data_IF_838318998831
#
_entry.id   IF_838318998831
#
_cell.length_a   1.000
_cell.length_b   1.000
_cell.length_c   1.000
_cell.angle_alpha   90.00
_cell.angle_beta   90.00
_cell.angle_gamma   90.00
#
_symmetry.space_group_name_H-M   'P 1'
#
loop_
_entity.id
_entity.type
_entity.pdbx_description
1 polymer ?
#
# COMPACT_ATOMS: atom_id res chain seq x y z
N UNK A 1 5.22 2.46 4.00
CA UNK A 1 5.05 3.43 4.53
C UNK A 1 3.72 3.75 4.58
N UNK A 2 3.36 4.69 5.60
CA UNK A 2 2.14 5.42 5.97
C UNK A 2 2.30 6.65 5.74
N UNK A 3 1.32 7.77 4.98
CA UNK A 3 1.41 9.05 4.82
C UNK A 3 -0.05 9.12 5.11
N UNK A 4 0.11 10.49 6.71
CA UNK A 4 -1.03 10.72 7.16
C UNK A 4 -1.62 9.94 8.06
N UNK A 5 -1.70 10.19 9.63
CA UNK A 5 -2.24 8.81 10.89
C UNK A 5 -3.55 9.09 10.50
N UNK A 6 -4.34 8.51 11.71
CA UNK A 6 -6.03 7.92 11.43
C UNK A 6 -6.50 7.30 10.89
N UNK A 7 -7.62 7.53 10.70
CA UNK A 7 -8.29 6.90 9.27
C UNK A 7 -8.65 7.61 8.02
N UNK A 8 -7.19 7.98 7.91
CA UNK A 8 -7.24 9.11 6.46
C UNK A 8 -5.58 8.77 6.27
N UNK A 9 -4.94 7.46 7.10
CA UNK A 9 -3.62 7.16 7.12
C UNK A 9 -3.72 6.53 4.93
N UNK A 10 -2.97 6.75 4.95
CA UNK A 10 -2.42 6.44 3.00
C UNK A 10 -1.01 5.99 3.17
N UNK A 11 -1.90 4.36 2.59
CA UNK A 11 -0.85 3.60 2.39
C UNK A 11 0.38 3.18 1.20
N UNK A 12 1.59 3.13 1.21
CA UNK A 12 2.22 2.71 -0.09
C UNK A 12 3.96 1.82 -0.02
N UNK A 13 4.01 0.84 0.06
CA UNK A 13 4.90 -0.11 -0.45
C UNK A 13 6.00 1.14 -0.88
N UNK A 14 7.40 1.32 -0.51
CA UNK A 14 8.45 1.99 -0.74
C UNK A 14 9.98 1.05 -0.46
N UNK A 15 10.68 1.02 -1.69
CA UNK A 15 11.63 -0.08 -2.02
C UNK A 15 12.83 1.00 -1.85
N UNK A 16 13.94 1.29 -0.72
CA UNK A 16 14.74 2.23 -1.12
C UNK A 16 15.30 1.77 -2.31
N UNK A 17 16.46 2.41 -2.40
CA UNK A 17 17.71 2.20 -3.57
C UNK A 17 18.64 1.57 -3.17
N UNK A 18 18.83 1.39 -1.81
CA UNK A 18 19.95 0.86 -1.07
C UNK A 18 19.36 0.35 0.14
N UNK A 19 20.08 -0.46 1.06
CA UNK A 19 19.35 -0.99 2.64
C UNK A 19 19.44 0.50 3.12
N UNK A 20 18.46 0.73 4.06
CA UNK A 20 18.69 1.99 4.49
C UNK A 20 18.01 3.19 4.13
N UNK A 21 18.89 3.29 2.70
CA UNK A 21 18.32 4.57 1.98
C UNK A 21 17.04 5.06 2.25
N UNK A 22 17.26 6.18 2.70
CA UNK A 22 15.97 7.47 2.71
C UNK A 22 15.44 7.52 1.19
N UNK A 23 15.89 7.38 -0.18
CA UNK A 23 15.66 7.36 -1.35
C UNK A 23 15.52 6.37 -1.94
N UNK A 24 14.64 5.99 -2.68
CA UNK A 24 13.67 4.74 -3.49
C UNK A 24 12.93 5.09 -4.28
N UNK A 25 12.34 3.96 -4.50
CA UNK A 25 10.37 3.95 -5.36
C UNK A 25 9.61 3.39 -4.41
N UNK A 26 8.40 4.72 -4.76
CA UNK A 26 7.12 4.66 -3.76
C UNK A 26 6.50 3.96 -4.75
N UNK A 27 5.72 2.63 -4.31
CA UNK A 27 4.37 2.16 -4.88
C UNK A 27 3.00 2.04 -4.67
N UNK A 28 1.98 2.93 -5.11
CA UNK A 28 0.57 3.33 -4.38
C UNK A 28 -0.28 3.42 -5.31
N UNK A 29 -1.72 3.25 -4.43
CA UNK A 29 -2.82 3.43 -5.46
C UNK A 29 -3.16 4.61 -4.53
N UNK A 30 -3.53 5.64 -5.43
CA UNK A 30 -4.51 6.99 -5.27
C UNK A 30 -5.56 7.13 -5.98
N UNK A 31 -6.33 7.72 -5.29
CA UNK A 31 -7.59 8.43 -5.92
C UNK A 31 -7.61 9.98 -6.29
N UNK A 32 -8.18 10.10 -8.00
CA UNK A 32 -8.04 11.59 -8.20
C UNK A 32 -9.45 11.80 -7.93
N UNK A 33 -9.38 12.86 -6.51
CA UNK A 33 -10.97 13.62 -6.79
C UNK A 33 -11.07 15.13 -7.31
N UNK A 34 -12.00 14.43 -8.11
CA UNK A 34 -12.28 15.88 -8.72
C UNK A 34 -12.84 17.03 -7.93
N UNK A 35 -12.70 18.47 -8.35
CA UNK A 35 -13.04 19.28 -7.46
C UNK A 35 -14.42 19.48 -6.79
N UNK A 36 -14.92 18.74 -7.36
CA UNK A 36 -16.68 18.85 -6.62
C UNK A 36 -16.73 17.68 -5.19
N UNK A 37 -15.87 17.09 -5.03
CA UNK A 37 -15.85 16.01 -3.78
C UNK A 37 -16.76 14.35 -4.29
N UNK A 38 -17.48 14.99 -4.99
CA UNK A 38 -19.02 13.81 -5.01
C UNK A 38 -18.51 12.57 -6.25
N UNK A 39 -17.49 12.25 -6.72
CA UNK A 39 -17.22 11.65 -7.97
C UNK A 39 -15.46 10.84 -8.08
N UNK A 40 -15.28 9.81 -6.96
CA UNK A 40 -14.28 9.11 -7.09
C UNK A 40 -13.82 7.83 -8.01
N UNK A 41 -13.87 8.60 -9.11
CA UNK A 41 -14.17 7.17 -10.20
C UNK A 41 -12.52 7.04 -10.92
N UNK A 42 -11.35 7.21 -10.80
CA UNK A 42 -10.38 6.82 -11.20
C UNK A 42 -9.35 6.80 -10.08
N UNK A 43 -9.17 5.58 -9.55
CA UNK A 43 -7.88 4.90 -9.38
C UNK A 43 -6.83 4.63 -9.96
N UNK A 44 -5.84 5.11 -9.65
CA UNK A 44 -4.65 5.06 -10.30
C UNK A 44 -3.38 4.69 -9.82
N UNK A 45 -2.47 3.33 -10.35
CA UNK A 45 -1.26 3.07 -9.76
C UNK A 45 -0.18 4.09 -9.68
N UNK A 46 0.17 4.88 -8.94
CA UNK A 46 1.16 4.92 -8.95
C UNK A 46 2.68 4.12 -8.40
N UNK A 47 3.86 4.42 -9.07
CA UNK A 47 5.43 4.22 -9.23
C UNK A 47 6.08 5.45 -9.37
N UNK A 48 6.70 6.16 -8.25
CA UNK A 48 7.30 7.54 -8.51
C UNK A 48 8.72 7.26 -7.79
N UNK A 49 9.73 7.95 -7.58
CA UNK A 49 11.04 8.10 -6.91
C UNK A 49 10.29 8.82 -6.25
N UNK A 50 11.09 8.47 -4.35
CA UNK A 50 10.27 9.28 -3.22
C UNK A 50 11.57 9.41 -2.28
N UNK A 51 12.08 10.64 -1.87
CA UNK A 51 12.66 11.03 -0.69
C UNK A 51 11.68 11.18 0.78
N UNK A 52 12.15 9.84 1.17
CA UNK A 52 11.16 10.07 2.57
C UNK A 52 11.44 11.00 3.64
N UNK A 53 12.53 11.61 3.38
CA UNK A 53 12.84 12.72 5.09
C UNK A 53 12.59 13.97 3.92
N UNK A 54 12.18 14.20 2.96
CA UNK A 54 11.32 15.29 2.10
C UNK A 54 10.03 14.74 1.79
N UNK A 55 9.20 13.65 2.61
CA UNK A 55 8.20 13.64 1.97
C UNK A 55 6.70 13.77 3.33
N UNK A 56 5.93 13.90 3.15
CA UNK A 56 4.70 14.06 4.39
C UNK A 56 4.97 12.57 4.53
N UNK A 57 5.31 11.61 4.36
CA UNK A 57 5.34 10.15 5.13
C UNK A 57 5.35 10.36 6.69
N UNK A 58 4.91 9.77 7.98
CA UNK A 58 4.74 9.86 9.11
C UNK A 58 4.99 8.81 9.80
N UNK A 59 5.20 7.57 9.09
CA UNK A 59 6.08 6.66 9.45
C UNK A 59 6.31 5.65 8.31
N UNK A 60 7.82 4.56 8.44
CA UNK A 60 8.43 3.83 7.52
C UNK A 60 8.69 2.64 8.88
N UNK A 61 7.89 1.50 8.08
CA UNK A 61 8.18 0.37 8.58
C UNK A 61 8.76 -0.83 7.91
N UNK A 62 9.90 -1.62 8.02
CA UNK A 62 10.28 -2.51 7.49
C UNK A 62 9.67 -3.25 7.15
N UNK A 63 8.44 -4.14 6.31
CA UNK A 63 8.51 -5.40 6.20
C UNK A 63 9.66 -6.72 6.71
N UNK A 64 9.61 -7.10 7.48
CA UNK A 64 10.56 -8.51 7.65
C UNK A 64 10.19 -9.48 6.89
N UNK A 65 11.07 -10.32 6.73
CA UNK A 65 11.45 -11.01 5.24
C UNK A 65 10.88 -11.00 3.73
N UNK A 66 11.07 -9.62 3.40
CA UNK A 66 10.40 -9.45 2.44
C UNK A 66 11.69 -8.69 1.18
N UNK A 67 12.28 -9.63 0.43
CA UNK A 67 13.28 -8.85 -0.78
C UNK A 67 12.73 -9.02 -1.87
N UNK A 68 12.72 -7.89 -2.10
CA UNK A 68 11.94 -7.44 -3.75
C UNK A 68 13.09 -7.01 -4.58
N UNK A 69 12.99 -6.91 -6.02
CA UNK A 69 13.68 -5.80 -6.92
C UNK A 69 12.35 -4.65 -7.33
N UNK A 70 12.77 -3.82 -7.80
CA UNK A 70 11.61 -2.72 -8.30
C UNK A 70 10.82 -3.42 -9.31
N UNK A 71 11.71 -3.74 -10.71
CA UNK A 71 10.82 -4.80 -11.72
C UNK A 71 9.75 -5.86 -10.99
N UNK A 72 10.45 -6.60 -10.19
CA UNK A 72 8.93 -7.74 -9.34
C UNK A 72 7.71 -7.14 -8.25
N UNK A 73 8.57 -6.19 -8.22
CA UNK A 73 7.72 -5.42 -7.49
C UNK A 73 6.36 -4.32 -8.18
N UNK A 74 7.13 -4.18 -9.06
CA UNK A 74 6.29 -3.14 -10.11
C UNK A 74 5.58 -3.91 -11.01
N UNK A 75 6.05 -5.09 -11.58
CA UNK A 75 4.99 -6.40 -12.10
C UNK A 75 3.94 -6.72 -11.18
N UNK A 76 4.18 -7.21 -9.92
CA UNK A 76 3.23 -7.40 -9.30
C UNK A 76 2.51 -6.59 -8.69
N UNK A 77 2.49 -5.88 -8.67
CA UNK A 77 1.81 -4.30 -8.73
C UNK A 77 0.88 -4.09 -9.18
N UNK A 78 1.29 -4.32 -10.75
CA UNK A 78 0.36 -3.61 -11.50
C UNK A 78 -0.37 -5.21 -12.03
N UNK A 79 0.18 -6.19 -11.90
CA UNK A 79 -0.74 -7.73 -11.76
C UNK A 79 -2.10 -7.10 -11.22
N UNK A 80 -1.65 -6.63 -9.62
CA UNK A 80 -2.73 -7.11 -8.51
C UNK A 80 -3.93 -5.71 -8.53
N UNK A 81 -3.49 -4.35 -9.44
CA UNK A 81 -4.26 -3.60 -9.76
C UNK A 81 -5.05 -3.85 -10.92
N UNK A 82 -4.59 -4.61 -11.88
CA UNK A 82 -5.03 -4.68 -13.39
C UNK A 82 -6.55 -6.28 -12.52
N UNK A 83 -5.99 -6.67 -12.02
CA UNK A 83 -6.92 -8.05 -11.36
C UNK A 83 -7.92 -7.52 -10.40
N UNK A 84 -8.01 -6.60 -9.93
CA UNK A 84 -8.77 -6.59 -8.92
C UNK A 84 -9.97 -5.36 -8.50
N UNK A 85 -9.99 -4.53 -9.90
CA UNK A 85 -10.87 -3.30 -9.93
C UNK A 85 -10.90 -2.37 -9.18
N UNK A 86 -9.78 -1.69 -8.09
CA UNK A 86 -9.51 -1.47 -6.95
C UNK A 86 -11.14 -0.10 -7.15
N UNK A 87 -11.97 -0.46 -6.23
CA UNK A 87 -13.41 0.59 -5.67
C UNK A 87 -12.52 1.54 -4.41
N UNK A 88 -13.14 2.47 -4.62
CA UNK A 88 -12.90 3.29 -2.86
C UNK A 88 -13.42 3.25 -2.06
N UNK A 89 -14.68 2.15 -1.78
CA UNK A 89 -15.57 2.43 -0.31
C UNK A 89 -15.23 1.11 -0.16
N UNK A 90 -14.27 -0.19 -0.28
CA UNK A 90 -13.90 -1.45 0.04
C UNK A 90 -12.22 -1.47 -0.20
N UNK A 91 -11.63 -1.24 -1.20
CA UNK A 91 -10.01 -1.52 -1.50
C UNK A 91 -9.61 -0.26 -1.68
N UNK A 92 -9.21 0.49 0.04
CA UNK A 92 -8.84 1.40 0.01
C UNK A 92 -6.95 1.11 0.05
N UNK A 93 -5.34 2.36 -0.01
CA UNK A 93 -4.67 1.81 -0.36
C UNK A 93 -3.63 0.48 0.49
N UNK A 94 -4.46 0.69 1.68
CA UNK A 94 -3.91 -0.45 2.79
C UNK A 94 -4.10 -1.78 2.23
N UNK A 95 -5.26 -2.23 1.81
CA UNK A 95 -5.76 -3.63 1.17
C UNK A 95 -4.81 -3.59 0.00
N UNK A 96 -4.52 -2.39 -1.02
CA UNK A 96 -3.64 -2.82 -2.06
C UNK A 96 -2.61 -3.20 -1.83
N UNK A 97 -1.99 -2.78 -0.76
CA UNK A 97 -0.75 -3.16 -0.26
C UNK A 97 -0.44 -4.31 0.25
N UNK A 98 -1.47 -4.77 1.23
CA UNK A 98 -1.45 -6.51 1.63
C UNK A 98 -1.90 -7.40 0.49
N UNK A 99 -2.90 -6.61 -0.80
CA UNK A 99 -2.81 -7.60 -1.80
C UNK A 99 -1.41 -7.89 -2.62
N UNK A 100 -0.62 -6.83 -2.95
CA UNK A 100 0.71 -7.14 -3.71
C UNK A 100 1.57 -7.70 -2.31
N UNK A 101 2.02 -7.23 -1.24
CA UNK A 101 2.47 -8.42 -0.64
C UNK A 101 2.26 -9.84 -0.26
N UNK A 102 1.05 -10.02 -0.63
CA UNK A 102 0.34 -11.63 -0.67
C UNK A 102 0.69 -12.10 -2.37
N UNK A 103 0.57 -11.89 -3.21
CA UNK A 103 1.00 -11.81 -4.71
C UNK A 103 2.22 -12.20 -4.73
N UNK A 104 3.02 -11.15 -3.81
CA UNK A 104 4.65 -11.46 -3.73
C UNK A 104 4.89 -12.64 -2.85
N UNK A 105 4.04 -12.83 -2.14
CA UNK A 105 4.87 -14.14 -1.56
C UNK A 105 3.83 -15.45 -1.96
N UNK A 106 3.03 -15.38 -3.25
CA UNK A 106 2.35 -16.89 -3.81
C UNK A 106 3.50 -16.46 -4.90
N UNK A 107 3.91 -15.92 -5.69
CA UNK A 107 4.42 -16.30 -6.72
C UNK A 107 6.08 -15.92 -6.73
N UNK A 108 6.79 -15.50 -5.22
CA UNK A 108 8.11 -15.44 -5.03
C UNK A 108 8.51 -15.85 -3.51
N UNK A 109 7.60 -17.10 -2.95
CA UNK A 109 7.63 -17.40 -1.73
C UNK A 109 9.17 -17.77 -0.98
N UNK A 110 10.28 -17.95 -1.80
CA UNK A 110 12.08 -17.75 -1.85
C UNK A 110 12.12 -16.25 -1.16
N UNK A 111 11.67 -15.08 -1.62
CA UNK A 111 12.18 -14.22 -1.45
C UNK A 111 11.06 -12.83 -0.29
N UNK A 112 10.07 -14.04 -0.52
CA UNK A 112 9.29 -13.20 0.48
C UNK A 112 8.15 -14.38 1.11
N UNK A 113 8.44 -14.14 1.99
CA UNK A 113 8.06 -15.04 3.53
C UNK A 113 7.26 -15.00 3.79
N UNK A 114 6.03 -16.21 4.46
CA UNK A 114 4.56 -15.48 5.03
C UNK A 114 4.68 -14.43 6.26
N UNK A 115 5.66 -14.81 6.74
CA UNK A 115 6.04 -13.96 8.10
C UNK A 115 5.89 -11.99 7.58
N UNK A 116 6.04 -11.87 5.66
CA UNK A 116 6.46 -10.06 5.74
C UNK A 116 4.60 -10.13 5.34
N UNK A 117 3.87 -11.05 4.84
CA UNK A 117 2.16 -10.97 5.13
C UNK A 117 1.62 -10.60 6.63
N UNK A 118 2.46 -11.69 7.19
CA UNK A 118 1.70 -11.58 8.76
C UNK A 118 2.30 -10.06 9.15
N UNK A 119 3.32 -9.59 8.79
CA UNK A 119 3.95 -8.02 9.42
C UNK A 119 2.95 -7.11 8.95
N UNK A 120 2.50 -7.06 7.59
CA UNK A 120 1.81 -6.12 6.89
C UNK A 120 0.28 -6.31 7.59
N UNK A 121 -0.45 -7.17 7.91
CA UNK A 121 -1.53 -7.79 8.55
C UNK A 121 -1.11 -6.87 9.87
N UNK A 122 -0.35 -7.40 11.06
CA UNK A 122 -0.24 -6.73 12.00
C UNK A 122 -0.07 -5.01 12.15
N UNK A 123 0.73 -4.74 11.45
CA UNK A 123 0.96 -2.95 11.28
C UNK A 123 -0.51 -2.57 10.62
N UNK A 124 -1.63 -3.37 10.45
CA UNK A 124 -2.86 -2.54 9.18
C UNK A 124 -3.78 -2.27 10.46
N UNK A 125 -3.82 -0.95 10.37
CA UNK A 125 -5.58 -0.05 10.77
C UNK A 125 -6.44 -1.17 10.83
N UNK A 126 -6.64 -1.72 12.41
CA UNK A 126 -8.14 -2.67 12.57
C UNK A 126 -8.92 -2.03 11.76
N UNK A 127 -9.45 -2.54 11.47
CA UNK A 127 -11.06 -2.66 10.39
C UNK A 127 -11.46 -1.78 11.41
N UNK A 128 -11.64 -0.62 10.74
CA UNK A 128 -12.88 0.39 11.07
C UNK A 128 -13.71 -0.61 11.45
N UNK A 129 -14.28 -1.12 12.52
CA UNK A 129 -15.50 -1.68 13.30
C UNK A 129 -16.70 -1.29 12.76
N UNK A 130 -17.20 -1.83 11.51
CA UNK A 130 -18.55 -1.20 10.98
C UNK A 130 -19.05 -0.70 12.07
N UNK A 131 -19.61 0.26 12.18
CA UNK A 131 -19.87 0.91 13.29
C UNK A 131 -21.78 1.13 12.90
N UNK A 132 -21.94 -0.01 13.58
CA UNK A 132 -23.45 -0.67 13.81
C UNK A 132 -24.18 0.72 14.04
N UNK A 133 -24.88 1.54 12.58
CA UNK A 133 -25.79 2.12 12.84
C UNK A 133 -26.86 1.60 13.86
N UNK A 134 -27.17 1.76 15.45
CA UNK A 134 -28.48 1.57 16.05
C UNK A 134 -29.05 2.95 15.75
N UNK A 135 -29.88 1.97 14.63
CA UNK A 135 -31.27 3.52 14.83
C UNK A 135 -31.59 3.71 16.76
N UNK A 136 -32.00 4.81 17.32
CA UNK A 136 -32.68 5.36 18.16
C UNK A 136 -33.34 6.45 17.90
#
# INVERSE_FOLDING_TARGET
>A
VAFRGGNLAHWGLFLPDEEGSPEGTLVHIGVNTLASGLVKLNHRLYVKKLVVTRSNAQSVHPITGAHVTRDILQQVANSVYQARGYNYVTNNCQHFCLDVVKELHARYADLVLDAAVQDVLQHGTAISAVTNFTRG
#
